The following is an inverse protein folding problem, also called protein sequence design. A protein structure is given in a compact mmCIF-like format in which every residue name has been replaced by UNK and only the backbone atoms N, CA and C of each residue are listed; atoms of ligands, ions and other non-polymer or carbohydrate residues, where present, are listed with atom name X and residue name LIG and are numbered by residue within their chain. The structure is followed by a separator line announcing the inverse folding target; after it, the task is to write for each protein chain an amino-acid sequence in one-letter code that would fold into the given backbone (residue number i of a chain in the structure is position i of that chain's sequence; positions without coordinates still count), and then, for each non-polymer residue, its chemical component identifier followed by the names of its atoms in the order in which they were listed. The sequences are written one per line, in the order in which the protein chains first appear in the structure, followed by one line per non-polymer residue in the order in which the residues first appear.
data_IF_931942241811
#
_entry.id   IF_931942241811
#
_cell.length_a   1.000
_cell.length_b   1.000
_cell.length_c   1.000
_cell.angle_alpha   90.00
_cell.angle_beta   90.00
_cell.angle_gamma   90.00
#
_symmetry.space_group_name_H-M   'P 1'
#
loop_
_entity.id
_entity.type
_entity.pdbx_description
1 polymer ?
#
# COMPACT_ATOMS: atom_id res chain seq x y z
N UNK A 1 12.62 -3.23 12.59
CA UNK A 1 11.51 -2.96 11.27
C UNK A 1 10.77 -4.07 10.42
N UNK A 2 9.22 -3.99 10.52
CA UNK A 2 8.38 -4.63 9.97
C UNK A 2 8.15 -4.53 8.42
N UNK A 3 8.87 -4.86 7.91
CA UNK A 3 8.65 -4.16 6.06
C UNK A 3 7.58 -4.56 5.83
N UNK A 4 6.77 -5.58 6.02
CA UNK A 4 5.24 -5.65 5.56
C UNK A 4 4.26 -5.06 6.18
N UNK A 5 4.21 -4.76 7.69
CA UNK A 5 3.51 -3.53 7.89
C UNK A 5 3.48 -2.49 6.94
N UNK A 6 4.90 -1.70 6.85
CA UNK A 6 5.15 -0.72 6.63
C UNK A 6 4.14 -0.54 4.76
N UNK A 7 4.52 -1.34 3.98
CA UNK A 7 4.04 -1.78 2.91
C UNK A 7 2.38 -2.07 2.69
N UNK A 8 1.95 -2.55 3.87
CA UNK A 8 0.43 -2.84 4.08
C UNK A 8 0.06 -1.62 4.55
N UNK A 9 0.59 -1.11 5.87
CA UNK A 9 -0.19 0.10 6.15
C UNK A 9 -0.37 1.38 4.71
N UNK A 10 1.01 1.60 4.34
CA UNK A 10 0.64 2.68 3.20
C UNK A 10 0.20 1.54 1.96
N UNK A 11 -0.51 0.84 1.73
CA UNK A 11 -0.96 0.43 0.28
C UNK A 11 -2.44 0.56 1.05
N UNK A 12 -2.94 0.93 2.28
CA UNK A 12 -4.16 0.70 2.77
C UNK A 12 -4.54 2.31 2.82
N UNK A 13 -3.56 3.01 2.89
CA UNK A 13 -3.82 4.58 3.34
C UNK A 13 -3.97 5.47 1.57
N UNK A 14 -3.25 4.70 0.86
CA UNK A 14 -3.21 5.62 -0.58
C UNK A 14 -4.23 4.82 -1.32
N UNK A 15 -4.17 3.69 -0.98
CA UNK A 15 -6.14 3.19 -1.54
C UNK A 15 -7.25 4.21 -1.20
N UNK A 16 -7.27 4.51 0.27
CA UNK A 16 -8.36 5.10 0.73
C UNK A 16 -8.10 6.27 0.16
N UNK A 17 -6.98 6.95 -0.08
CA UNK A 17 -7.00 8.22 -0.09
C UNK A 17 -7.71 8.59 -1.80
N UNK A 18 -7.29 7.37 -2.69
CA UNK A 18 -8.14 7.27 -3.77
C UNK A 18 -9.68 6.93 -3.95
N UNK A 19 -10.12 7.15 -2.61
CA UNK A 19 -11.50 6.63 -2.57
C UNK A 19 -11.96 5.13 -3.24
N UNK A 20 -10.96 4.52 -3.20
CA UNK A 20 -11.25 3.06 -3.83
C UNK A 20 -11.50 1.64 -2.68
N UNK A 21 -12.44 1.27 -2.81
CA UNK A 21 -12.20 -0.19 -2.02
C UNK A 21 -11.19 -0.92 -2.58
N UNK A 22 -11.39 -2.41 -1.85
CA UNK A 22 -10.45 -3.39 -1.98
C UNK A 22 -10.97 -3.98 -3.24
N UNK A 23 -12.23 -4.05 -3.30
CA UNK A 23 -12.39 -4.55 -4.57
C UNK A 23 -11.98 -3.80 -5.89
N UNK A 24 -12.25 -2.41 -6.13
CA UNK A 24 -12.00 -1.47 -7.07
C UNK A 24 -10.85 -1.60 -6.89
N UNK A 25 -9.44 -1.17 -5.92
CA UNK A 25 -8.61 -0.90 -6.20
C UNK A 25 -7.80 -2.36 -7.03
N UNK A 26 -8.23 -3.94 -6.25
CA UNK A 26 -7.92 -4.91 -7.22
C UNK A 26 -7.90 -4.95 -8.14
N UNK A 27 -9.20 -4.34 -9.01
CA UNK A 27 -9.35 -4.41 -10.83
C UNK A 27 -8.21 -3.79 -11.28
N UNK A 28 -8.21 -2.45 -10.57
CA UNK A 28 -7.71 -1.40 -11.13
C UNK A 28 -6.10 -1.87 -11.00
N UNK A 29 -5.47 -2.54 -10.31
CA UNK A 29 -3.91 -3.05 -10.25
C UNK A 29 -4.19 -4.71 -11.30
N UNK A 30 -5.18 -5.36 -11.53
CA UNK A 30 -5.03 -6.47 -12.30
C UNK A 30 -4.82 -7.58 -11.23
N UNK A 31 -4.93 -7.16 -9.80
CA UNK A 31 -4.72 -8.58 -8.79
C UNK A 31 -6.09 -9.13 -8.31
N UNK A 32 -6.16 -10.01 -7.42
CA UNK A 32 -7.41 -10.86 -7.20
C UNK A 32 -7.46 -10.02 -5.19
N UNK A 33 -9.11 -9.55 -5.74
CA UNK A 33 -9.35 -8.75 -4.27
C UNK A 33 -8.79 -9.57 -2.92
N UNK A 34 -9.05 -10.87 -3.12
CA UNK A 34 -8.26 -11.64 -1.90
C UNK A 34 -6.93 -11.79 -1.69
N UNK A 35 -6.55 -11.20 -3.17
CA UNK A 35 -4.84 -11.02 -2.79
C UNK A 35 -4.60 -9.51 -1.54
N UNK A 36 -5.09 -8.92 -2.23
CA UNK A 36 -5.58 -7.24 -1.43
C UNK A 36 -5.67 -7.14 0.38
N UNK A 37 -6.58 -8.34 -0.17
CA UNK A 37 -7.40 -7.95 1.16
C UNK A 37 -6.26 -8.36 2.35
N UNK A 38 -5.65 -10.18 1.70
CA UNK A 38 -4.91 -10.54 2.77
C UNK A 38 -3.07 -10.12 2.55
N UNK A 39 -2.84 -8.70 1.71
CA UNK A 39 -1.45 -8.32 2.20
C UNK A 39 -2.04 -7.34 3.12
N UNK A 40 -3.03 -6.06 3.39
CA UNK A 40 -3.64 -5.46 4.14
C UNK A 40 -3.81 -5.86 5.44
N UNK A 41 -4.36 -6.88 5.35
CA UNK A 41 -3.93 -7.75 6.54
C UNK A 41 -2.99 -8.34 7.24
N UNK A 42 -1.23 -7.97 6.35
CA UNK A 42 -0.77 -8.68 6.93
C UNK A 42 -0.51 -10.28 6.71
N UNK A 43 -1.32 -10.94 6.29
CA UNK A 43 -1.31 -12.21 6.05
C UNK A 43 -0.44 -13.26 4.89
N UNK A 44 0.01 -12.07 4.14
CA UNK A 44 0.33 -12.35 2.88
C UNK A 44 1.35 -11.38 2.36
N UNK A 45 2.41 -12.16 2.27
CA UNK A 45 4.15 -11.36 1.73
C UNK A 45 3.44 -10.96 0.19
N UNK A 46 4.27 -9.69 0.08
CA UNK A 46 4.12 -9.09 -1.43
C UNK A 46 5.10 -9.66 -2.54
N UNK A 47 4.84 -10.36 -3.97
CA UNK A 47 5.82 -10.44 -4.59
C UNK A 47 5.91 -8.73 -5.46
N UNK A 48 7.34 -9.19 -5.83
CA UNK A 48 7.78 -8.04 -6.82
C UNK A 48 7.14 -7.29 -7.71
N UNK A 49 6.83 -8.06 -8.41
CA UNK A 49 6.04 -7.99 -9.90
C UNK A 49 4.67 -7.51 -9.43
N UNK A 50 4.15 -7.59 -8.31
CA UNK A 50 2.61 -7.21 -7.71
C UNK A 50 3.08 -5.75 -7.09
N UNK A 51 4.45 -5.84 -6.39
CA UNK A 51 4.59 -4.19 -6.49
C UNK A 51 4.59 -3.38 -7.15
N UNK A 52 4.82 -3.35 -8.54
CA UNK A 52 4.75 -2.73 -9.09
C UNK A 52 2.86 -2.59 -10.32
N UNK A 53 2.74 -3.53 -9.70
CA UNK A 53 1.09 -3.32 -10.55
C UNK A 53 0.65 -2.74 -9.10
N UNK A 54 0.85 -2.80 -8.28
CA UNK A 54 0.23 -1.69 -7.18
C UNK A 54 0.34 -0.36 -7.18
N UNK A 55 1.76 -0.11 -7.31
CA UNK A 55 2.34 1.49 -7.04
C UNK A 55 1.71 2.14 -8.49
N UNK A 56 1.74 1.36 -9.92
CA UNK A 56 0.61 1.99 -10.85
C UNK A 56 -0.38 2.11 -10.61
N UNK A 57 -1.20 1.22 -9.75
CA UNK A 57 -2.25 1.30 -9.71
C UNK A 57 -2.63 2.77 -8.34
N UNK A 58 -1.98 2.62 -7.68
CA UNK A 58 -1.78 3.98 -6.72
C UNK A 58 -0.95 5.27 -7.30
N UNK A 59 -0.84 5.05 -8.64
CA UNK A 59 -0.10 6.24 -9.27
C UNK A 59 0.95 7.09 -8.59
N UNK A 60 1.61 6.20 -7.93
CA UNK A 60 2.67 6.38 -7.21
C UNK A 60 4.04 5.71 -7.73
N UNK A 61 5.22 6.13 -7.02
CA UNK A 61 6.64 5.68 -7.00
C UNK A 61 6.80 4.39 -5.98
N UNK A 62 6.74 3.41 -6.73
CA UNK A 62 6.62 1.95 -5.85
C UNK A 62 7.65 2.44 -4.18
N UNK A 63 9.05 2.59 -4.33
CA UNK A 63 9.55 3.71 -2.97
C UNK A 63 8.73 4.43 -1.84
N UNK A 64 7.54 4.89 -2.31
CA UNK A 64 6.76 5.54 -1.57
C UNK A 64 5.84 4.20 -0.12
N UNK A 65 5.72 2.94 -0.97
CA UNK A 65 5.11 2.23 0.05
C UNK A 65 5.83 1.69 0.62
N UNK A 66 7.30 2.03 0.96
CA UNK A 66 8.10 1.73 2.05
C UNK A 66 8.52 2.73 2.52
N UNK A 67 8.22 3.80 3.10
CA UNK A 67 8.39 4.79 3.72
C UNK A 67 7.90 4.80 4.87
N UNK A 68 8.26 4.88 6.08
CA UNK A 68 7.28 4.44 7.14
C UNK A 68 6.97 5.85 7.86
N UNK A 69 5.29 5.93 7.76
CA UNK A 69 4.62 7.48 8.00
C UNK A 69 4.66 6.86 10.17
N UNK A 70 5.35 7.83 10.33
CA UNK A 70 5.28 8.08 11.99
C UNK A 70 4.47 9.17 12.37
N UNK A 71 3.12 8.71 12.66
CA UNK A 71 2.53 9.81 13.09
C UNK A 71 2.36 11.06 14.22
N UNK A 72 3.58 10.11 15.24
CA UNK A 72 4.03 11.29 15.88
C UNK A 72 5.04 12.02 15.46
N UNK A 73 5.69 12.20 14.39
CA UNK A 73 6.31 12.82 13.55
C UNK A 73 6.03 14.15 13.12
N UNK A 74 4.46 13.85 12.75
CA UNK A 74 3.89 15.01 12.00
C UNK A 74 4.54 16.04 11.32
N UNK A 75 3.67 17.08 10.76
CA UNK A 75 4.13 18.21 9.79
C UNK A 75 5.72 18.66 10.38
N UNK A 76 5.74 19.00 11.50
CA UNK A 76 6.57 19.62 12.08
C UNK A 76 8.11 19.28 12.24
N UNK A 77 8.10 18.01 12.60
CA UNK A 77 9.07 17.14 12.33
C UNK A 77 9.91 16.90 11.16
N UNK A 78 8.74 17.32 9.97
CA UNK A 78 9.22 16.69 8.32
C UNK A 78 9.86 18.14 8.12
N UNK A 79 10.39 18.63 8.38
CA UNK A 79 11.12 20.14 6.90
C UNK A 79 11.72 20.22 6.51
#
# INVERSE_FOLDING_TARGET
MNLLHIFASNLKRYRLQLGLSQEEFADKAGLHRTYISAVEREKRSIAIDNIEKIAMALEIDAYLLFVEVNHNMTTKEVR
#
